data_IF_192416699708
#
_entry.id   IF_192416699708
#
_cell.length_a   1.000
_cell.length_b   1.000
_cell.length_c   1.000
_cell.angle_alpha   90.00
_cell.angle_beta   90.00
_cell.angle_gamma   90.00
#
_symmetry.space_group_name_H-M   'P 1'
#
loop_
_entity.id
_entity.type
_entity.pdbx_description
1 polymer ?
#
# COMPACT_ATOMS: atom_id res chain seq x y z
N UNK A 1 -6.57 -18.32 -19.43
CA UNK A 1 -6.34 -18.36 -17.76
C UNK A 1 -6.44 -17.02 -17.44
N UNK A 2 -7.31 -15.98 -16.68
CA UNK A 2 -6.84 -14.74 -16.03
C UNK A 2 -5.58 -15.08 -15.26
N UNK A 3 -4.41 -14.35 -15.41
CA UNK A 3 -3.78 -14.32 -14.27
C UNK A 3 -4.54 -13.48 -13.02
N UNK A 4 -4.46 -14.59 -12.04
CA UNK A 4 -5.31 -13.96 -10.74
C UNK A 4 -4.32 -12.77 -10.09
N UNK A 5 -4.85 -11.52 -10.47
CA UNK A 5 -4.76 -10.26 -10.11
C UNK A 5 -4.60 -10.59 -8.51
N UNK A 6 -4.04 -10.55 -7.84
CA UNK A 6 -3.88 -10.50 -6.07
C UNK A 6 -3.88 -8.90 -5.88
N UNK A 7 -4.87 -8.89 -5.10
CA UNK A 7 -5.17 -6.95 -4.38
C UNK A 7 -4.90 -6.87 -3.33
N UNK A 8 -3.61 -5.75 -3.00
CA UNK A 8 -3.49 -5.18 -1.62
C UNK A 8 -4.19 -4.38 -1.17
N UNK A 9 -5.20 -3.90 -0.42
CA UNK A 9 -6.13 -3.13 0.08
C UNK A 9 -4.90 -2.34 1.28
N UNK A 10 -5.56 -0.51 0.75
CA UNK A 10 -5.08 0.19 2.10
C UNK A 10 -5.69 0.84 2.13
N UNK A 11 -5.44 1.00 3.67
CA UNK A 11 -6.38 1.95 4.76
C UNK A 11 -5.14 2.98 5.29
N UNK A 12 -5.62 4.10 5.63
CA UNK A 12 -4.78 5.22 6.40
C UNK A 12 -5.96 5.63 7.07
N UNK A 13 -4.67 5.64 8.47
CA UNK A 13 -5.00 6.06 9.68
C UNK A 13 -4.40 7.58 10.42
N UNK A 14 -5.03 8.58 11.03
CA UNK A 14 -6.38 8.03 11.66
C UNK A 14 -7.63 9.01 10.19
N UNK A 15 -8.77 8.24 10.79
CA UNK A 15 -9.43 8.51 10.08
C UNK A 15 -10.04 9.74 9.51
N UNK A 16 -9.36 10.56 9.58
CA UNK A 16 -10.02 12.07 9.55
C UNK A 16 -8.79 13.11 9.26
N UNK A 17 -8.71 13.77 8.53
CA UNK A 17 -9.60 14.12 7.60
C UNK A 17 -8.78 13.02 6.27
N UNK A 18 -8.95 11.68 6.53
CA UNK A 18 -8.35 10.40 5.69
C UNK A 18 -8.71 10.81 4.03
N UNK A 19 -10.14 11.35 3.52
CA UNK A 19 -10.11 10.94 2.52
C UNK A 19 -8.92 11.91 1.76
N UNK A 20 -8.19 13.32 2.47
CA UNK A 20 -7.29 13.65 1.51
C UNK A 20 -6.07 12.91 1.84
N UNK A 21 -5.71 12.55 2.74
CA UNK A 21 -4.91 11.31 3.11
C UNK A 21 -4.40 10.48 1.64
N UNK A 22 -5.86 9.61 1.70
CA UNK A 22 -6.23 8.20 0.48
C UNK A 22 -6.07 8.88 -0.56
N UNK A 23 -6.37 10.17 -0.88
CA UNK A 23 -6.14 10.60 -2.24
C UNK A 23 -4.71 11.10 -2.85
N UNK A 24 -4.22 11.69 -1.44
CA UNK A 24 -2.89 11.95 -2.09
C UNK A 24 -1.47 10.32 -2.39
N UNK A 25 -1.90 9.26 -1.40
CA UNK A 25 -1.70 7.86 -1.32
C UNK A 25 -2.27 7.29 -2.69
N UNK A 26 -3.07 7.78 -3.22
CA UNK A 26 -3.75 7.51 -4.41
C UNK A 26 -2.75 7.86 -5.92
N UNK A 27 -2.51 9.71 -5.24
CA UNK A 27 -1.97 10.37 -6.62
C UNK A 27 -0.42 9.89 -6.51
N UNK A 28 0.26 9.56 -5.39
CA UNK A 28 1.50 9.07 -5.12
C UNK A 28 1.87 7.62 -5.67
N UNK A 29 1.58 6.94 -5.60
CA UNK A 29 1.56 5.80 -6.18
C UNK A 29 1.14 5.71 -7.90
N UNK A 30 0.27 6.30 -8.19
CA UNK A 30 0.29 6.45 -9.37
C UNK A 30 1.48 7.11 -10.06
N UNK A 31 2.33 7.92 -9.34
CA UNK A 31 3.65 8.78 -10.09
C UNK A 31 4.35 7.61 -10.48
N UNK A 32 4.13 6.69 -9.30
CA UNK A 32 5.22 5.22 -9.71
C UNK A 32 5.08 4.54 -11.29
N UNK A 33 6.03 4.40 -11.66
CA UNK A 33 5.33 3.84 -13.27
C UNK A 33 5.15 2.15 -13.40
N UNK A 34 5.49 1.48 -12.52
CA UNK A 34 4.84 0.24 -12.41
C UNK A 34 3.55 0.13 -11.42
N UNK A 35 3.10 0.77 -10.56
CA UNK A 35 1.54 1.14 -9.66
C UNK A 35 0.72 1.83 -10.93
N UNK A 36 1.02 2.53 -11.82
CA UNK A 36 0.44 4.02 -12.18
C UNK A 36 -1.34 2.87 -12.55
N UNK A 37 -1.21 1.86 -13.40
CA UNK A 37 -1.92 1.30 -14.26
C UNK A 37 -3.03 0.60 -13.24
N UNK A 38 -2.54 0.30 -12.03
CA UNK A 38 -2.72 -0.72 -10.98
C UNK A 38 -3.99 -0.25 -9.54
N UNK A 39 -3.51 0.91 -9.78
CA UNK A 39 -4.06 2.39 -8.95
C UNK A 39 -5.45 2.41 -9.64
N UNK A 40 -6.39 2.15 -9.12
CA UNK A 40 -7.49 2.64 -9.52
C UNK A 40 -8.19 3.92 -8.93
N UNK A 41 -8.94 4.66 -9.74
CA UNK A 41 -9.07 6.45 -9.63
C UNK A 41 -9.86 6.06 -8.01
N UNK A 42 -9.47 6.56 -7.10
CA UNK A 42 -10.27 6.77 -5.55
C UNK A 42 -11.80 7.35 -6.04
N UNK A 43 -12.52 6.24 -5.13
CA UNK A 43 -13.97 6.88 -5.40
C UNK A 43 -14.25 8.37 -4.68
N UNK A 44 -15.09 8.89 -5.43
CA UNK A 44 -15.50 10.45 -5.22
C UNK A 44 -16.06 10.49 -3.75
N UNK A 45 -16.51 9.23 -3.13
CA UNK A 45 -17.22 9.61 -1.28
C UNK A 45 -16.01 9.33 -0.37
N UNK A 46 -14.43 8.98 -1.11
CA UNK A 46 -13.58 8.56 -0.38
C UNK A 46 -13.48 7.83 1.09
N UNK A 47 -14.47 6.93 1.05
CA UNK A 47 -14.67 6.12 2.49
C UNK A 47 -13.94 4.93 1.94
N UNK A 48 -14.09 4.77 0.82
CA UNK A 48 -13.36 2.91 0.81
C UNK A 48 -12.07 3.09 0.59
N UNK A 49 -11.46 1.82 1.14
CA UNK A 49 -10.25 1.53 1.47
C UNK A 49 -9.23 1.75 -0.43
N UNK A 50 -8.00 2.23 -0.28
CA UNK A 50 -7.59 2.11 -1.78
C UNK A 50 -7.05 0.74 -2.27
N UNK A 51 -7.08 0.38 -3.01
CA UNK A 51 -7.21 -1.39 -3.50
C UNK A 51 -6.00 -0.86 -4.49
N UNK A 52 -4.99 -1.99 -4.87
CA UNK A 52 -3.77 -1.63 -5.38
C UNK A 52 -3.86 -3.45 -6.36
N UNK A 53 -3.95 -3.51 -7.47
CA UNK A 53 -3.70 -5.23 -8.11
C UNK A 53 -1.91 -5.19 -8.22
N UNK A 54 -1.78 -6.49 -7.72
CA UNK A 54 -0.08 -7.02 -7.79
C UNK A 54 -0.09 -8.10 -8.35
N UNK A 55 0.74 -8.52 -9.24
CA UNK A 55 1.04 -9.47 -9.88
C UNK A 55 1.78 -10.36 -9.52
N UNK A 56 3.33 -9.70 -8.64
CA UNK A 56 4.77 -10.62 -8.51
C UNK A 56 5.17 -9.90 -7.30
N UNK A 57 6.17 -10.35 -6.74
CA UNK A 57 6.88 -9.77 -5.72
C UNK A 57 7.54 -8.36 -5.92
N UNK A 58 8.19 -7.86 -7.27
CA UNK A 58 8.77 -6.59 -7.83
C UNK A 58 7.30 -5.85 -7.45
N UNK A 59 6.23 -5.96 -7.77
CA UNK A 59 4.94 -4.83 -7.14
C UNK A 59 4.79 -4.46 -6.16
N UNK A 60 4.82 -5.90 -5.30
CA UNK A 60 4.72 -5.60 -3.64
C UNK A 60 5.81 -4.69 -3.52
N UNK A 61 7.40 -5.17 -3.64
CA UNK A 61 8.38 -4.21 -3.27
C UNK A 61 7.97 -3.05 -3.30
N UNK A 62 7.94 -2.79 -4.72
CA UNK A 62 7.47 -1.32 -5.54
C UNK A 62 6.31 -0.41 -4.03
N UNK A 63 5.15 -1.27 -3.92
CA UNK A 63 4.36 -0.38 -3.38
C UNK A 63 4.65 -0.39 -2.42
N UNK A 64 4.97 -1.39 -1.27
CA UNK A 64 5.88 -1.19 0.15
C UNK A 64 6.67 -0.07 -0.02
N UNK A 65 7.85 0.20 -0.57
CA UNK A 65 8.51 1.34 -0.94
C UNK A 65 7.91 2.45 -0.87
N UNK A 66 6.83 2.91 -2.14
CA UNK A 66 6.22 4.28 -2.59
C UNK A 66 5.24 4.19 -1.31
N UNK A 67 4.85 3.60 -0.73
CA UNK A 67 3.94 3.96 0.47
C UNK A 67 5.09 4.38 1.67
N UNK A 68 6.19 3.81 2.25
CA UNK A 68 7.48 3.95 3.16
C UNK A 68 7.49 5.83 2.69
N UNK A 69 7.72 5.74 1.10
CA UNK A 69 8.71 7.29 0.90
C UNK A 69 7.18 8.05 0.75
N UNK A 70 5.70 7.94 0.49
CA UNK A 70 4.53 8.72 0.70
C UNK A 70 4.55 8.97 2.23
N UNK A 71 4.86 8.10 3.75
CA UNK A 71 4.94 8.42 4.74
C UNK A 71 5.85 9.39 5.32
N UNK A 72 7.20 9.39 4.99
CA UNK A 72 8.59 9.90 5.18
C UNK A 72 8.09 11.33 4.84
N UNK A 73 7.70 11.75 3.36
CA UNK A 73 7.54 12.52 2.77
C UNK A 73 6.58 13.36 3.47
N UNK A 74 4.94 12.64 3.53
CA UNK A 74 4.41 13.17 4.47
C UNK A 74 4.76 13.75 6.43
N UNK A 75 4.25 14.77 6.39
CA UNK A 75 4.72 15.63 7.98
C UNK A 75 3.85 15.18 9.14
N UNK A 76 2.99 13.81 8.75
CA UNK A 76 1.53 14.02 9.67
C UNK A 76 1.64 12.93 10.05
N UNK A 77 1.58 12.45 11.58
CA UNK A 77 1.54 11.09 11.80
C UNK A 77 0.58 10.34 11.28
N UNK A 78 0.40 9.85 10.01
CA UNK A 78 -0.08 8.70 9.36
C UNK A 78 0.03 7.36 9.48
N UNK A 79 -0.85 6.30 9.66
CA UNK A 79 0.05 4.88 9.67
C UNK A 79 -1.04 4.28 8.83
N UNK A 80 -0.49 3.53 7.74
CA UNK A 80 -1.19 2.89 6.38
C UNK A 80 -1.01 1.12 7.20
N UNK A 81 -2.52 0.44 6.80
CA UNK A 81 -2.48 -0.61 7.03
C UNK A 81 -2.79 -1.07 5.59
N UNK A 82 -2.01 -2.48 5.02
CA UNK A 82 -2.00 -3.56 4.13
C UNK A 82 -2.63 -4.33 4.11
N UNK A 83 -3.74 -4.77 3.72
CA UNK A 83 -4.09 -6.23 3.52
C UNK A 83 -4.22 -6.75 2.49
N UNK A 84 -3.41 -7.95 2.91
CA UNK A 84 -2.65 -8.90 1.82
C UNK A 84 -3.60 -9.40 1.24
N UNK A 85 -3.27 -10.15 0.41
CA UNK A 85 -4.47 -11.63 -0.08
C UNK A 85 -4.11 -12.62 1.28
N UNK A 86 -4.57 -13.13 1.39
CA UNK A 86 -4.64 -14.60 2.76
C UNK A 86 -5.58 -14.73 3.67
N UNK A 87 -5.89 -12.24 3.92
CA UNK A 87 -6.43 -12.26 5.43
C UNK A 87 -5.77 -11.11 6.28
N UNK A 88 -4.04 -11.84 5.95
CA UNK A 88 -2.91 -10.72 6.30
C UNK A 88 -2.84 -9.96 6.61
N UNK A 89 -2.79 -8.89 7.59
CA UNK A 89 -2.50 -7.62 7.51
C UNK A 89 -1.77 -6.88 8.25
N UNK A 90 -0.72 -6.40 7.58
CA UNK A 90 0.65 -5.55 7.86
C UNK A 90 0.37 -3.85 8.57
N UNK A 91 0.76 -3.46 9.01
CA UNK A 91 0.66 -1.96 9.30
C UNK A 91 2.12 -1.15 9.16
N UNK A 92 2.12 0.19 8.62
CA UNK A 92 3.50 0.81 8.20
C UNK A 92 2.74 2.04 8.51
N UNK A 93 3.72 2.90 9.43
CA UNK A 93 3.77 3.95 10.61
C UNK A 93 4.98 4.71 9.87
N UNK A 94 5.02 6.28 9.81
CA UNK A 94 6.63 7.01 9.50
C UNK A 94 7.83 6.35 10.12
N UNK A 95 7.37 5.82 11.52
CA UNK A 95 9.13 5.27 12.41
C UNK A 95 9.52 4.18 11.78
N UNK A 96 8.56 3.11 11.25
CA UNK A 96 8.70 1.93 10.51
C UNK A 96 9.30 2.05 9.35
N UNK A 97 8.32 3.44 8.33
CA UNK A 97 8.87 3.64 7.13
C UNK A 97 10.14 3.90 7.18
N UNK A 98 10.75 5.19 8.02
CA UNK A 98 12.27 5.24 8.19
C UNK A 98 12.90 4.08 8.50
N UNK A 99 12.65 2.87 9.29
CA UNK A 99 13.47 2.03 9.52
C UNK A 99 13.53 0.53 8.70
N UNK A 100 14.77 0.91 7.75
CA UNK A 100 14.89 0.36 6.40
C UNK A 100 14.78 -1.43 6.72
N UNK A 101 14.97 -1.90 7.76
CA UNK A 101 14.55 -3.12 8.32
C UNK A 101 13.24 -3.28 8.74
N UNK A 102 12.59 -2.92 9.23
CA UNK A 102 11.53 -3.03 8.91
C UNK A 102 10.44 -3.28 7.22
N UNK A 103 10.86 -2.14 6.71
CA UNK A 103 10.68 -1.87 5.35
C UNK A 103 10.60 -3.21 4.55
N UNK A 104 11.99 -3.83 4.65
CA UNK A 104 12.28 -5.45 4.07
C UNK A 104 11.68 -6.05 4.80
N UNK A 105 11.30 -6.30 6.15
CA UNK A 105 10.72 -7.05 6.97
C UNK A 105 8.96 -7.59 6.17
N UNK A 106 8.14 -6.20 5.85
CA UNK A 106 7.06 -6.15 5.18
C UNK A 106 7.06 -6.86 4.37
N UNK A 107 8.12 -6.09 3.53
CA UNK A 107 8.06 -7.11 1.94
C UNK A 107 8.10 -8.27 1.90
N UNK A 108 8.94 -9.34 2.92
CA UNK A 108 9.32 -10.80 2.90
C UNK A 108 8.09 -11.29 3.10
N UNK A 109 6.91 -10.47 4.31
CA UNK A 109 5.73 -10.85 4.70
C UNK A 109 4.97 -11.08 3.29
N UNK A 110 4.45 -9.86 2.78
CA UNK A 110 3.90 -9.56 2.15
C UNK A 110 4.22 -10.55 0.82
N UNK A 111 5.31 -10.48 -0.02
CA UNK A 111 5.48 -11.71 -0.93
C UNK A 111 5.21 -13.02 -0.50
N UNK A 112 5.78 -13.46 0.81
CA UNK A 112 4.97 -14.80 1.38
C UNK A 112 3.89 -15.03 1.44
N UNK A 113 3.32 -14.08 1.71
CA UNK A 113 1.48 -13.74 1.58
C UNK A 113 0.96 -14.20 0.37
N UNK A 114 1.45 -13.96 -0.98
CA UNK A 114 1.12 -14.29 -2.53
C UNK A 114 1.78 -15.21 -3.03
N UNK A 115 2.33 -15.87 -2.29
CA UNK A 115 2.79 -17.48 -2.43
C UNK A 115 2.11 -18.80 -1.88
N UNK A 116 0.70 -18.76 -2.22
CA UNK A 116 0.23 -19.57 -1.37
C UNK A 116 0.63 -21.14 -1.71
N UNK A 117 0.90 -21.82 -1.00
CA UNK A 117 1.50 -23.47 -0.84
C UNK A 117 0.74 -23.97 -1.50
#
# INVERSE_FOLDING_TARGET
MPAYLETITLSVHPDLPSAAARRSLASWLRAEDRLRDRVPPARPDGADPLRVAVDDAGDVMVLVQAVAGWLIHRREDATVTLALPGGSSAELDVRRARDMDQVTTLIDTAVRAMSPA
#
